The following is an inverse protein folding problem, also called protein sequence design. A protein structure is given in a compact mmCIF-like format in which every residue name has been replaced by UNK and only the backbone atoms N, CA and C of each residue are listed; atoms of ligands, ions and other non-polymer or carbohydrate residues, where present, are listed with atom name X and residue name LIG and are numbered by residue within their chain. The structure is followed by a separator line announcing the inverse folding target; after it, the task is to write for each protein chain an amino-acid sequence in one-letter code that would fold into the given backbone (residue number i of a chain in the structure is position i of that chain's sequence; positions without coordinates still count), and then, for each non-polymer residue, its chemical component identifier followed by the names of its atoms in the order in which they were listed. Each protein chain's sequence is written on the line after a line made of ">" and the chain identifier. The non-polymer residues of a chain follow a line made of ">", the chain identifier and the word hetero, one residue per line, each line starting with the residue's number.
data_IF_415292534285
#
_entry.id   IF_415292534285
#
_cell.length_a   1.000
_cell.length_b   1.000
_cell.length_c   1.000
_cell.angle_alpha   90.00
_cell.angle_beta   90.00
_cell.angle_gamma   90.00
#
_symmetry.space_group_name_H-M   'P 1'
#
loop_
_entity.id
_entity.type
_entity.pdbx_description
1 polymer ?
#
# COMPACT_ATOMS: atom_id res chain seq x y z
N UNK A 1 -21.00 -48.82 -40.09
CA UNK A 1 -21.61 -47.22 -40.53
C UNK A 1 -21.35 -46.92 -39.14
N UNK A 2 -20.96 -45.25 -39.13
CA UNK A 2 -20.47 -44.88 -38.45
C UNK A 2 -20.75 -43.70 -37.59
N UNK A 3 -21.30 -43.45 -36.12
CA UNK A 3 -21.86 -43.21 -35.39
C UNK A 3 -21.10 -41.63 -35.05
N UNK A 4 -21.28 -40.45 -35.37
CA UNK A 4 -20.67 -39.73 -35.35
C UNK A 4 -21.08 -39.01 -33.45
N UNK A 5 -19.85 -38.53 -33.57
CA UNK A 5 -19.14 -37.88 -31.80
C UNK A 5 -19.61 -36.53 -32.40
N UNK A 6 -20.77 -36.07 -31.69
CA UNK A 6 -20.88 -34.73 -31.52
C UNK A 6 -20.09 -33.92 -30.29
N UNK A 7 -19.40 -33.20 -30.11
CA UNK A 7 -18.74 -32.83 -29.47
C UNK A 7 -19.67 -31.18 -29.08
N UNK A 8 -20.25 -31.02 -27.55
CA UNK A 8 -20.87 -30.17 -27.62
C UNK A 8 -20.16 -28.55 -27.97
N UNK A 9 -20.38 -27.90 -28.91
CA UNK A 9 -19.62 -26.50 -29.26
C UNK A 9 -19.13 -25.47 -28.13
N UNK A 10 -18.33 -25.78 -28.49
CA UNK A 10 -17.10 -24.42 -27.39
C UNK A 10 -18.35 -23.60 -27.82
N UNK A 11 -18.50 -22.78 -26.77
CA UNK A 11 -18.76 -21.10 -26.40
C UNK A 11 -17.53 -20.67 -26.56
N UNK A 12 -17.30 -20.07 -27.11
CA UNK A 12 -16.61 -19.28 -27.40
C UNK A 12 -16.89 -18.09 -25.71
N UNK A 13 -16.25 -18.57 -25.16
CA UNK A 13 -16.42 -17.23 -24.05
C UNK A 13 -15.56 -16.02 -24.58
N UNK A 14 -16.90 -15.46 -24.64
CA UNK A 14 -16.30 -13.96 -25.22
C UNK A 14 -15.24 -13.43 -24.05
N UNK A 15 -14.15 -13.08 -24.63
CA UNK A 15 -13.50 -12.47 -23.44
C UNK A 15 -14.23 -11.46 -21.92
N UNK A 16 -13.91 -11.23 -21.36
CA UNK A 16 -14.81 -10.54 -20.72
C UNK A 16 -14.40 -8.71 -20.96
N UNK A 17 -15.74 -8.66 -20.88
CA UNK A 17 -16.06 -7.12 -21.76
C UNK A 17 -15.25 -6.08 -21.46
N UNK A 18 -14.16 -5.28 -22.66
CA UNK A 18 -13.36 -3.86 -22.24
C UNK A 18 -13.21 -3.50 -20.60
N UNK A 19 -11.86 -3.13 -20.24
CA UNK A 19 -11.66 -3.16 -18.60
C UNK A 19 -12.39 -1.31 -18.62
N UNK A 20 -12.18 -0.44 -19.86
CA UNK A 20 -12.91 1.06 -19.28
C UNK A 20 -14.19 1.21 -19.18
N UNK A 21 -15.42 0.35 -18.78
CA UNK A 21 -16.94 0.31 -19.09
C UNK A 21 -16.94 0.86 -17.93
N UNK A 22 -16.18 0.71 -16.75
CA UNK A 22 -17.03 1.41 -15.34
C UNK A 22 -16.16 2.84 -15.86
N UNK A 23 -15.23 3.51 -16.06
CA UNK A 23 -14.70 4.30 -16.01
C UNK A 23 -15.55 5.13 -17.59
N UNK A 24 -16.20 4.27 -18.22
CA UNK A 24 -16.71 5.14 -19.38
C UNK A 24 -18.44 5.93 -18.97
N UNK A 25 -18.29 5.82 -17.76
CA UNK A 25 -19.58 5.99 -16.83
C UNK A 25 -18.86 7.82 -16.73
N UNK A 26 -19.37 8.52 -17.62
CA UNK A 26 -18.81 10.14 -17.62
C UNK A 26 -19.24 10.76 -15.94
N UNK A 27 -19.90 10.14 -15.56
CA UNK A 27 -20.29 10.71 -13.68
C UNK A 27 -19.29 9.74 -12.89
N UNK A 28 -18.83 8.69 -13.07
CA UNK A 28 -18.76 8.42 -11.80
C UNK A 28 -17.19 8.98 -10.79
N UNK A 29 -16.32 9.43 -11.42
CA UNK A 29 -15.50 10.20 -11.03
C UNK A 29 -16.58 11.36 -10.09
N UNK A 30 -17.53 11.84 -10.90
CA UNK A 30 -17.84 12.98 -10.24
C UNK A 30 -18.83 12.45 -9.14
N UNK A 31 -19.58 11.96 -9.22
CA UNK A 31 -20.12 10.62 -7.91
C UNK A 31 -19.57 10.49 -6.73
N UNK A 32 -18.19 10.02 -7.26
CA UNK A 32 -18.00 9.16 -5.94
C UNK A 32 -17.17 10.51 -5.61
N UNK A 33 -16.91 12.19 -6.16
CA UNK A 33 -16.19 13.07 -5.49
C UNK A 33 -17.05 13.72 -4.87
N UNK A 34 -18.31 13.68 -4.83
CA UNK A 34 -19.75 14.11 -4.53
C UNK A 34 -19.82 13.37 -2.74
N UNK A 35 -19.93 12.27 -3.03
CA UNK A 35 -20.03 11.51 -1.38
C UNK A 35 -18.31 11.05 -0.51
N UNK A 36 -17.50 11.46 -1.64
CA UNK A 36 -16.28 10.76 -1.09
C UNK A 36 -15.72 11.57 0.56
N UNK A 37 -16.09 12.46 0.98
CA UNK A 37 -16.00 12.89 2.27
C UNK A 37 -16.98 12.62 3.22
N UNK A 38 -18.62 12.79 2.38
CA UNK A 38 -19.81 12.23 3.72
C UNK A 38 -19.55 10.73 3.87
N UNK A 39 -19.17 9.82 2.95
CA UNK A 39 -18.66 8.35 2.71
C UNK A 39 -17.08 7.63 3.46
N UNK A 40 -16.44 8.27 4.02
CA UNK A 40 -15.03 8.40 4.30
C UNK A 40 -14.57 8.68 5.07
N UNK A 41 -15.14 10.00 5.32
CA UNK A 41 -14.02 10.79 6.18
C UNK A 41 -14.08 10.20 8.17
N UNK A 42 -15.69 9.82 8.12
CA UNK A 42 -15.89 8.94 9.34
C UNK A 42 -14.82 7.75 9.44
N UNK A 43 -14.77 7.32 8.64
CA UNK A 43 -14.46 5.86 8.90
C UNK A 43 -12.72 5.79 8.91
N UNK A 44 -12.02 6.68 8.32
CA UNK A 44 -10.74 6.79 8.06
C UNK A 44 -9.79 7.68 8.83
N UNK A 45 -8.84 7.58 9.27
CA UNK A 45 -7.75 8.32 9.83
C UNK A 45 -7.76 10.15 9.54
N UNK A 46 -7.36 9.55 8.04
CA UNK A 46 -6.92 10.50 7.19
C UNK A 46 -7.69 10.48 5.92
N UNK A 47 -8.23 11.19 5.37
CA UNK A 47 -8.71 10.93 4.15
C UNK A 47 -7.93 11.22 2.70
N UNK A 48 -7.59 10.24 1.81
CA UNK A 48 -6.95 10.47 0.83
C UNK A 48 -7.11 11.47 0.00
N UNK A 49 -6.26 12.18 -0.61
CA UNK A 49 -6.90 12.65 -2.05
C UNK A 49 -7.44 12.13 -3.00
N UNK A 50 -8.63 12.26 -3.84
CA UNK A 50 -9.71 11.47 -4.42
C UNK A 50 -8.96 11.45 -5.93
N UNK A 51 -8.09 12.72 -6.18
CA UNK A 51 -7.84 12.44 -7.52
C UNK A 51 -5.94 11.72 -7.70
N UNK A 52 -5.84 11.44 -6.52
CA UNK A 52 -4.78 9.88 -6.47
C UNK A 52 -4.80 9.26 -6.74
N UNK A 53 -6.50 9.01 -5.72
CA UNK A 53 -6.92 7.10 -5.68
C UNK A 53 -7.22 6.89 -7.00
N UNK A 54 -7.81 7.69 -7.84
CA UNK A 54 -8.69 7.21 -9.23
C UNK A 54 -8.03 7.33 -10.23
N UNK A 55 -6.48 7.80 -10.08
CA UNK A 55 -5.69 7.53 -11.18
C UNK A 55 -5.00 6.30 -10.36
N UNK A 56 -5.08 5.47 -9.96
CA UNK A 56 -4.34 4.30 -9.92
C UNK A 56 -5.41 3.04 -10.57
N UNK A 57 -6.48 3.55 -10.89
CA UNK A 57 -7.49 2.67 -11.04
C UNK A 57 -7.40 2.19 -12.19
N UNK A 58 -6.91 3.03 -13.30
CA UNK A 58 -6.66 2.25 -14.91
C UNK A 58 -5.75 1.05 -14.69
N UNK A 59 -4.44 1.71 -14.20
CA UNK A 59 -3.39 0.48 -13.56
C UNK A 59 -4.10 -0.40 -12.98
N UNK A 60 -4.43 -0.30 -11.90
CA UNK A 60 -5.02 -1.48 -11.36
C UNK A 60 -5.46 -2.39 -12.60
N UNK A 61 -6.51 -2.19 -13.15
CA UNK A 61 -7.50 -2.81 -14.03
C UNK A 61 -6.49 -3.50 -15.11
N UNK A 62 -5.42 -2.79 -15.82
CA UNK A 62 -4.68 -3.55 -16.90
C UNK A 62 -3.80 -4.43 -16.20
N UNK A 63 -3.24 -4.55 -15.02
CA UNK A 63 -2.77 -5.63 -14.42
C UNK A 63 -3.94 -6.73 -14.57
N UNK A 64 -4.81 -6.83 -13.69
CA UNK A 64 -6.09 -7.54 -13.60
C UNK A 64 -6.48 -8.21 -14.95
N UNK A 65 -6.09 -7.65 -15.74
CA UNK A 65 -6.81 -8.25 -17.46
C UNK A 65 -4.94 -8.78 -17.66
N UNK A 66 -3.97 -8.55 -17.66
CA UNK A 66 -2.77 -8.85 -17.89
C UNK A 66 -2.58 -8.53 -19.19
N UNK A 67 -2.94 -7.42 -19.13
CA UNK A 67 -2.32 -5.61 -19.95
C UNK A 67 -1.01 -5.15 -19.77
N UNK A 68 -0.91 -5.43 -18.18
CA UNK A 68 0.22 -4.66 -18.02
C UNK A 68 0.95 -5.49 -16.57
N UNK A 69 2.23 -5.86 -16.54
CA UNK A 69 2.97 -6.54 -15.56
C UNK A 69 2.92 -5.82 -14.21
N UNK A 70 2.52 -6.28 -13.02
CA UNK A 70 2.69 -5.58 -11.95
C UNK A 70 4.08 -5.38 -11.80
N UNK A 71 4.38 -3.76 -11.24
CA UNK A 71 5.54 -3.34 -11.11
C UNK A 71 6.51 -3.74 -10.20
N UNK A 72 7.47 -4.95 -10.30
CA UNK A 72 8.40 -5.48 -9.22
C UNK A 72 9.22 -4.27 -8.66
N UNK A 73 8.73 -3.89 -7.61
CA UNK A 73 9.67 -3.10 -6.63
C UNK A 73 10.19 -3.45 -5.87
N UNK A 74 11.79 -3.23 -5.89
CA UNK A 74 12.52 -3.85 -4.94
C UNK A 74 12.28 -3.61 -3.37
N UNK A 75 12.63 -3.99 -2.16
CA UNK A 75 12.59 -4.09 -0.89
C UNK A 75 13.19 -3.09 -0.62
N UNK A 76 13.17 -1.68 0.61
CA UNK A 76 13.76 -0.63 0.15
C UNK A 76 14.96 -0.57 1.11
N UNK A 77 16.06 -0.29 0.73
CA UNK A 77 17.17 -0.19 1.47
C UNK A 77 17.56 0.02 2.89
N UNK A 78 18.49 -0.85 3.63
CA UNK A 78 18.12 -0.87 4.85
C UNK A 78 19.52 -0.36 5.18
N UNK A 79 19.61 0.44 6.53
CA UNK A 79 20.53 1.05 6.96
C UNK A 79 20.71 0.08 8.59
N UNK A 80 21.78 -0.88 8.89
CA UNK A 80 22.14 -1.64 9.59
C UNK A 80 22.53 -3.02 10.16
N UNK A 81 22.48 -3.86 10.88
CA UNK A 81 22.51 -4.85 11.22
C UNK A 81 20.88 -5.76 11.73
N UNK A 82 20.39 -6.98 10.33
CA UNK A 82 18.99 -7.01 10.72
C UNK A 82 18.68 -8.21 11.26
N UNK A 83 18.24 -8.87 11.95
CA UNK A 83 17.07 -9.82 11.73
C UNK A 83 16.61 -10.42 10.94
N UNK A 84 17.18 -10.94 9.56
CA UNK A 84 16.32 -11.35 8.38
C UNK A 84 15.61 -12.31 8.74
N UNK A 85 15.60 -12.88 9.66
CA UNK A 85 14.43 -14.31 9.94
C UNK A 85 13.11 -13.46 10.64
N UNK A 86 13.01 -12.66 10.83
CA UNK A 86 12.25 -11.97 11.43
C UNK A 86 11.49 -11.44 10.44
N UNK A 87 9.87 -11.93 10.33
CA UNK A 87 9.19 -10.96 9.70
C UNK A 87 7.90 -10.74 10.90
N UNK A 88 7.20 -9.52 10.16
CA UNK A 88 6.22 -9.07 10.93
C UNK A 88 5.22 -9.60 10.78
N UNK A 89 4.91 -9.39 12.01
CA UNK A 89 3.23 -10.43 12.75
C UNK A 89 2.00 -9.74 12.30
N UNK A 90 1.29 -10.89 11.83
CA UNK A 90 0.01 -9.96 11.31
C UNK A 90 -1.02 -9.57 12.08
N UNK A 91 -0.83 -9.49 13.35
CA UNK A 91 -1.61 -8.99 14.25
C UNK A 91 -0.91 -7.87 15.04
N UNK A 92 -1.15 -6.70 15.23
CA UNK A 92 -0.69 -5.46 15.80
C UNK A 92 -0.13 -5.86 17.71
N UNK A 93 -1.19 -6.80 18.11
CA UNK A 93 -0.96 -7.15 19.56
C UNK A 93 0.34 -7.37 19.92
N UNK A 94 1.47 -7.84 18.98
CA UNK A 94 2.00 -8.70 19.40
C UNK A 94 3.51 -7.98 19.40
N UNK A 95 2.94 -7.21 18.83
CA UNK A 95 4.45 -6.07 18.74
C UNK A 95 5.24 -5.03 19.85
N UNK A 96 4.23 -5.01 21.18
CA UNK A 96 4.33 -4.80 22.15
C UNK A 96 5.10 -2.96 22.12
N UNK A 97 4.95 -2.02 20.83
CA UNK A 97 4.99 -0.81 20.85
C UNK A 97 3.88 0.09 21.25
N UNK A 98 4.31 1.07 22.16
CA UNK A 98 3.27 2.39 22.36
C UNK A 98 3.00 3.10 21.38
N UNK A 99 3.41 2.92 20.16
CA UNK A 99 3.38 3.90 19.43
C UNK A 99 2.08 3.46 18.26
N UNK A 100 1.46 4.40 17.86
CA UNK A 100 0.37 4.05 16.99
C UNK A 100 1.25 3.08 15.49
N UNK A 101 1.40 2.09 15.18
CA UNK A 101 1.46 1.27 13.95
C UNK A 101 0.47 1.51 13.02
N UNK A 102 -0.49 1.23 13.83
CA UNK A 102 -1.96 1.31 12.79
C UNK A 102 -1.97 2.71 12.04
N UNK A 103 -1.82 4.07 11.97
CA UNK A 103 -1.14 5.14 11.71
C UNK A 103 -0.35 5.04 9.93
N UNK A 104 0.92 4.33 11.29
CA UNK A 104 1.76 4.25 9.95
C UNK A 104 1.39 3.04 8.77
N UNK A 105 0.95 1.66 9.26
CA UNK A 105 0.70 1.12 8.07
C UNK A 105 -0.62 1.40 7.35
N UNK A 106 -1.62 2.59 7.78
CA UNK A 106 -2.75 3.04 7.47
C UNK A 106 -2.29 4.04 5.99
N UNK A 107 -1.11 5.02 6.66
CA UNK A 107 -0.46 5.92 6.17
C UNK A 107 0.82 4.87 4.85
N UNK A 108 1.38 3.99 4.61
CA UNK A 108 1.62 2.87 3.95
C UNK A 108 0.80 2.53 2.65
N UNK A 109 -0.57 1.94 3.74
CA UNK A 109 -1.36 1.26 2.07
C UNK A 109 -1.94 2.14 1.53
N UNK A 110 -2.03 3.16 1.86
CA UNK A 110 -2.59 4.64 1.40
C UNK A 110 -1.90 5.40 0.44
N UNK A 111 -0.54 5.30 0.33
CA UNK A 111 0.61 5.70 0.09
C UNK A 111 0.54 7.11 0.34
N UNK A 112 0.84 7.32 1.70
CA UNK A 112 0.23 8.96 2.10
C UNK A 112 1.87 8.89 2.92
N UNK A 113 2.37 10.09 3.02
CA UNK A 113 3.61 10.41 3.73
C UNK A 113 3.46 10.36 5.49
N UNK A 114 4.28 10.42 6.70
CA UNK A 114 3.99 10.36 7.78
C UNK A 114 5.09 11.52 8.36
N UNK A 115 4.56 12.00 8.58
CA UNK A 115 5.18 13.32 9.65
C UNK A 115 5.56 12.21 10.61
N UNK A 116 6.77 12.77 11.36
CA UNK A 116 7.77 12.03 12.52
C UNK A 116 8.79 12.73 13.03
N UNK A 117 7.84 12.59 14.47
CA UNK A 117 8.67 13.36 15.54
C UNK A 117 9.95 12.16 15.86
N UNK A 118 10.76 12.48 15.50
CA UNK A 118 12.43 11.98 16.30
C UNK A 118 13.87 12.70 16.57
N UNK A 119 14.10 12.70 17.64
CA UNK A 119 15.15 13.48 18.33
C UNK A 119 14.68 14.89 18.39
N UNK A 120 13.42 15.56 18.26
CA UNK A 120 12.54 16.73 19.06
C UNK A 120 12.34 17.31 17.01
N UNK A 121 12.46 16.69 16.70
CA UNK A 121 12.62 17.09 14.90
C UNK A 121 11.46 16.61 14.36
N UNK A 122 10.85 17.35 13.31
CA UNK A 122 9.52 16.72 12.75
C UNK A 122 10.43 16.54 11.13
N UNK A 123 10.24 15.50 10.45
CA UNK A 123 10.19 14.93 8.93
C UNK A 123 9.48 14.60 8.60
N UNK A 124 9.10 14.97 7.45
CA UNK A 124 8.19 13.95 6.33
C UNK A 124 8.72 12.78 5.56
N UNK A 125 8.48 11.71 6.00
CA UNK A 125 8.70 9.94 5.40
C UNK A 125 7.92 9.38 4.45
N UNK A 126 8.30 8.89 4.04
CA UNK A 126 7.72 7.15 3.37
C UNK A 126 7.40 6.55 3.82
N UNK A 127 6.68 5.48 4.49
CA UNK A 127 6.86 4.23 5.30
C UNK A 127 6.79 3.14 4.69
N UNK A 128 7.85 2.26 4.73
CA UNK A 128 8.42 1.41 3.46
C UNK A 128 8.07 -0.03 4.17
N UNK A 129 8.87 -0.27 5.49
CA UNK A 129 9.10 -1.95 6.13
C UNK A 129 9.38 -1.36 7.59
N UNK A 130 8.92 -2.76 8.41
CA UNK A 130 8.83 -3.15 9.65
C UNK A 130 9.97 -4.12 9.43
N UNK A 131 11.00 -3.90 9.98
CA UNK A 131 11.99 -4.73 10.50
C UNK A 131 12.63 -4.84 12.08
N UNK A 132 13.56 -5.92 12.12
CA UNK A 132 13.97 -6.14 13.52
C UNK A 132 15.04 -6.22 13.75
N UNK A 133 16.26 -5.75 14.25
CA UNK A 133 17.23 -5.80 14.51
C UNK A 133 17.95 -6.65 15.45
N UNK A 134 19.01 -7.09 15.71
CA UNK A 134 19.79 -8.13 16.24
C UNK A 134 19.66 -7.90 17.48
N UNK A 135 19.44 -6.92 17.55
CA UNK A 135 19.53 -6.87 19.49
C UNK A 135 18.11 -6.60 19.64
N UNK A 136 17.27 -7.11 18.82
CA UNK A 136 16.03 -7.03 19.04
C UNK A 136 15.06 -5.64 18.89
N UNK A 137 15.49 -4.89 18.78
CA UNK A 137 14.92 -3.39 18.66
C UNK A 137 13.72 -3.21 17.00
N UNK A 138 12.40 -2.58 17.09
CA UNK A 138 11.98 -2.92 15.86
C UNK A 138 12.53 -1.63 15.37
N UNK A 139 11.85 -1.39 14.23
CA UNK A 139 13.02 -0.61 12.96
C UNK A 139 11.87 -0.30 12.15
N UNK A 140 11.53 0.76 11.50
CA UNK A 140 10.88 1.40 10.68
C UNK A 140 11.83 1.81 9.84
N UNK A 141 11.89 1.35 8.48
CA UNK A 141 12.47 1.71 7.09
C UNK A 141 11.67 2.58 6.44
N UNK A 142 12.01 3.82 5.73
CA UNK A 142 11.10 4.99 5.56
C UNK A 142 12.33 5.55 4.68
N UNK A 143 11.81 6.66 3.80
CA UNK A 143 12.61 7.20 2.46
C UNK A 143 11.97 8.66 2.88
N UNK A 144 13.39 9.60 3.68
CA UNK A 144 12.63 11.13 3.64
C UNK A 144 12.21 11.39 2.36
N UNK A 145 10.84 12.09 2.46
CA UNK A 145 10.30 12.49 1.01
C UNK A 145 10.92 13.88 0.75
N UNK A 146 11.54 14.92 1.40
CA UNK A 146 12.20 16.09 0.65
C UNK A 146 13.90 15.40 -0.10
N UNK A 147 14.34 14.74 0.05
CA UNK A 147 15.71 14.47 -0.33
C UNK A 147 16.10 12.93 -1.11
N UNK A 148 14.85 12.10 -0.40
CA UNK A 148 15.17 10.66 -1.29
C UNK A 148 15.85 9.37 -0.44
N UNK A 149 16.40 10.48 1.05
CA UNK A 149 17.64 9.45 1.35
C UNK A 149 16.37 8.36 2.15
N UNK A 150 17.39 7.06 2.15
CA UNK A 150 16.64 5.97 2.98
C UNK A 150 17.43 6.28 4.14
N UNK A 151 16.55 5.97 5.22
CA UNK A 151 16.88 5.76 6.89
C UNK A 151 15.98 4.72 7.52
N UNK A 152 16.79 4.70 8.32
CA UNK A 152 15.87 3.55 9.64
C UNK A 152 15.74 4.04 10.97
N UNK A 153 14.58 4.27 11.63
CA UNK A 153 14.11 4.82 12.90
C UNK A 153 13.90 3.49 13.55
N UNK A 154 14.29 3.84 14.62
CA UNK A 154 14.15 2.87 16.01
C UNK A 154 12.57 3.21 16.62
N UNK A 155 11.47 2.05 16.60
CA UNK A 155 10.12 2.61 17.03
C UNK A 155 9.95 3.17 18.24
N UNK A 156 10.59 2.76 19.48
CA UNK A 156 10.93 2.71 20.79
C UNK A 156 10.97 4.51 20.83
N UNK A 157 11.97 5.33 20.02
CA UNK A 157 12.21 6.50 19.96
C UNK A 157 11.64 7.38 19.64
N UNK A 158 10.76 7.25 18.46
CA UNK A 158 9.67 7.65 18.27
C UNK A 158 9.15 8.72 19.15
N UNK A 159 8.69 9.78 19.10
CA UNK A 159 8.15 10.54 19.71
C UNK A 159 6.73 11.08 19.34
N UNK A 160 6.85 11.01 18.56
CA UNK A 160 4.87 11.34 17.64
C UNK A 160 5.40 11.18 16.22
N UNK A 161 3.66 10.33 16.02
CA UNK A 161 3.57 10.29 14.42
C UNK A 161 2.26 10.97 14.19
N UNK A 162 2.10 11.53 12.76
CA UNK A 162 1.05 11.68 12.21
C UNK A 162 0.59 11.69 10.72
N UNK A 163 -0.24 11.08 10.16
CA UNK A 163 -0.71 11.13 8.50
C UNK A 163 -0.81 12.11 7.91
N UNK A 164 0.09 12.64 7.12
CA UNK A 164 -0.03 13.62 6.06
C UNK A 164 -1.21 13.47 4.77
N UNK A 165 -1.92 14.46 4.54
CA UNK A 165 -2.48 14.31 2.91
C UNK A 165 -1.28 13.71 1.99
N UNK A 166 -0.30 14.11 2.28
CA UNK A 166 1.13 14.14 1.07
C UNK A 166 0.90 13.10 0.42
N UNK A 167 0.47 12.45 -0.56
CA UNK A 167 0.74 11.63 -1.48
C UNK A 167 2.43 11.28 -2.09
N UNK A 168 2.84 10.14 -2.17
CA UNK A 168 3.78 9.77 -2.36
C UNK A 168 3.92 8.69 -3.50
N UNK A 169 4.79 8.27 -4.34
CA UNK A 169 5.04 7.18 -5.55
C UNK A 169 6.22 5.93 -4.67
N UNK A 170 5.65 5.13 -4.22
CA UNK A 170 6.44 4.35 -4.36
C UNK A 170 7.89 3.78 -5.00
N UNK A 171 8.77 3.88 -4.84
CA UNK A 171 10.22 3.90 -4.89
C UNK A 171 10.33 2.22 -4.96
N UNK A 172 10.33 1.54 -3.97
CA UNK A 172 10.55 0.57 -3.28
C UNK A 172 8.98 -0.33 -2.98
N UNK A 173 9.06 -1.73 -2.39
CA UNK A 173 7.93 -2.40 -2.01
C UNK A 173 7.15 -2.34 -0.96
N UNK A 174 6.04 -1.26 -0.83
CA UNK A 174 5.64 -1.43 0.43
C UNK A 174 5.15 -2.97 1.60
N UNK A 175 5.95 -3.24 2.27
CA UNK A 175 5.73 -4.49 3.26
C UNK A 175 5.59 -3.87 4.94
N UNK A 176 4.55 -3.32 4.83
CA UNK A 176 4.14 -3.03 6.49
C UNK A 176 2.49 -3.22 6.32
N UNK A 177 2.21 -3.79 5.15
CA UNK A 177 0.41 -4.68 5.35
C UNK A 177 1.10 -5.87 4.75
N UNK A 178 0.50 -7.31 6.09
CA UNK A 178 0.49 -8.08 6.36
C UNK A 178 -0.11 -8.77 4.82
N UNK A 179 1.06 -9.42 4.29
CA UNK A 179 0.79 -11.01 2.87
C UNK A 179 -0.35 -11.68 3.52
N UNK A 180 -0.79 -11.53 3.30
CA UNK A 180 -2.18 -12.11 3.16
C UNK A 180 -1.54 -14.00 2.48
N UNK A 181 -1.06 -14.97 3.67
CA UNK A 181 -0.31 -16.22 2.90
C UNK A 181 -1.57 -16.54 2.32
N UNK A 182 -1.47 -16.65 1.17
CA UNK A 182 -2.00 -17.41 -0.32
C UNK A 182 -2.99 -18.63 0.51
N UNK A 183 -4.42 -18.63 0.00
CA UNK A 183 -5.37 -19.64 -0.18
C UNK A 183 -4.66 -20.71 -1.38
#
# INVERSE_FOLDING_TARGET
>A
MFALFMAPSSQELEPPQNPGRFMQRQDAKSKLAAEWEDMLAHQLPVLPDLEQFWNEIPSVFRWLYGEADKPLLGSAPIVGSLDNAWQPPAMVYAWRAAIPLESVRFAAANRLCVNLRYEDSWRLIEPYSLRRSKDGNLLLCAVKHEDGESRTYRMERIQGIEVSRTPFIPRYQIELTPHRPGY
#
